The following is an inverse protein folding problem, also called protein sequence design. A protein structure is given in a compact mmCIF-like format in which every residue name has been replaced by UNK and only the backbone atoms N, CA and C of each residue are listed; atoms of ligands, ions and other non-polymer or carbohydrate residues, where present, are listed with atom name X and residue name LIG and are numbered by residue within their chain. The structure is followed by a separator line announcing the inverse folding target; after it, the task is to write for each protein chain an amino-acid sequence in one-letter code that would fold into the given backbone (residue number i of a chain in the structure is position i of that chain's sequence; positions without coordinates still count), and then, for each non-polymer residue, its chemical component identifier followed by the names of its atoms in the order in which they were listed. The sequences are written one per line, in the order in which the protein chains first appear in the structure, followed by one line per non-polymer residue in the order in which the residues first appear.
data_IF_799559380636
#
_entry.id   IF_799559380636
#
_cell.length_a   1.000
_cell.length_b   1.000
_cell.length_c   1.000
_cell.angle_alpha   90.00
_cell.angle_beta   90.00
_cell.angle_gamma   90.00
#
_symmetry.space_group_name_H-M   'P 1'
#
loop_
_entity.id
_entity.type
_entity.pdbx_description
1 polymer ?
#
# COMPACT_ATOMS: atom_id res chain seq x y z
N UNK A 1 -18.35 -12.29 7.02
CA UNK A 1 -17.80 -11.31 6.19
C UNK A 1 -16.11 -11.42 5.57
N UNK A 2 -15.50 -12.38 5.99
CA UNK A 2 -14.50 -13.24 6.29
C UNK A 2 -14.31 -13.96 4.68
N UNK A 3 -15.66 -14.77 4.70
CA UNK A 3 -16.03 -15.30 3.14
C UNK A 3 -15.66 -14.45 1.82
N UNK A 4 -15.83 -12.74 1.64
CA UNK A 4 -15.90 -12.23 0.58
C UNK A 4 -14.97 -11.45 0.59
N UNK A 5 -14.02 -11.38 1.50
CA UNK A 5 -12.47 -11.02 1.76
C UNK A 5 -11.87 -12.20 0.86
N UNK A 6 -11.92 -13.42 1.12
CA UNK A 6 -11.38 -14.55 0.60
C UNK A 6 -12.03 -14.36 -0.47
N UNK A 7 -13.04 -14.31 -1.19
CA UNK A 7 -13.55 -14.18 -2.73
C UNK A 7 -12.90 -12.95 -3.31
N UNK A 8 -12.61 -12.06 -3.21
CA UNK A 8 -12.18 -11.06 -3.18
C UNK A 8 -10.40 -10.78 -4.00
N UNK A 9 -10.25 -11.61 -2.54
CA UNK A 9 -8.19 -12.02 -2.75
C UNK A 9 -8.27 -13.33 -3.51
N UNK A 10 -9.46 -14.51 -3.49
CA UNK A 10 -9.29 -15.47 -4.59
C UNK A 10 -9.03 -15.52 -6.11
N UNK A 11 -10.20 -13.72 -6.42
CA UNK A 11 -10.46 -13.64 -7.81
C UNK A 11 -9.08 -12.66 -8.57
N UNK A 12 -8.73 -12.44 -7.29
CA UNK A 12 -7.03 -11.49 -7.78
C UNK A 12 -6.09 -12.69 -7.93
N UNK A 13 -5.97 -13.00 -6.94
CA UNK A 13 -4.81 -14.31 -7.01
C UNK A 13 -4.94 -15.27 -8.32
N UNK A 14 -5.96 -15.41 -8.41
CA UNK A 14 -6.57 -16.10 -9.56
C UNK A 14 -5.75 -15.74 -11.50
N UNK A 15 -5.88 -14.03 -11.17
CA UNK A 15 -5.03 -13.45 -12.44
C UNK A 15 -3.69 -13.83 -12.20
N UNK A 16 -2.93 -14.06 -13.49
CA UNK A 16 -1.55 -14.47 -13.68
C UNK A 16 -0.78 -12.99 -13.65
N UNK A 17 -1.35 -11.59 -13.83
CA UNK A 17 -0.84 -10.70 -13.35
C UNK A 17 -0.89 -10.03 -12.22
N UNK A 18 -1.31 -10.58 -11.11
CA UNK A 18 -2.29 -9.84 -10.06
C UNK A 18 -0.95 -10.38 -8.81
N UNK A 19 -1.04 -9.54 -7.86
CA UNK A 19 -0.33 -9.31 -6.58
C UNK A 19 1.14 -8.39 -7.06
N UNK A 20 1.80 -9.37 -6.05
CA UNK A 20 3.48 -8.00 -6.17
C UNK A 20 3.93 -8.35 -7.17
N UNK A 21 4.50 -7.72 -8.13
CA UNK A 21 5.11 -7.43 -8.94
C UNK A 21 6.70 -8.43 -9.08
N UNK A 22 7.07 -8.92 -10.04
CA UNK A 22 8.49 -9.40 -9.92
C UNK A 22 9.60 -8.81 -9.94
N UNK A 23 10.47 -9.09 -9.37
CA UNK A 23 11.58 -8.11 -8.54
C UNK A 23 12.75 -7.92 -10.33
N UNK A 24 12.48 -7.19 -10.99
CA UNK A 24 12.99 -6.59 -11.91
C UNK A 24 14.35 -5.99 -11.84
N UNK A 25 15.55 -6.35 -12.73
CA UNK A 25 16.52 -6.02 -12.48
C UNK A 25 16.49 -4.42 -12.77
N UNK A 26 16.40 -4.30 -14.25
CA UNK A 26 16.40 -3.06 -14.79
C UNK A 26 14.53 -2.75 -15.70
N UNK A 27 15.10 -1.78 -16.09
CA UNK A 27 13.62 -1.64 -17.09
C UNK A 27 13.69 -2.63 -18.64
N UNK A 28 15.12 -3.23 -18.56
CA UNK A 28 15.17 -3.78 -20.06
C UNK A 28 14.29 -4.91 -20.01
N UNK A 29 14.49 -5.41 -18.57
CA UNK A 29 13.69 -6.64 -18.22
C UNK A 29 12.54 -6.48 -18.18
N UNK A 30 12.13 -5.75 -17.49
CA UNK A 30 10.73 -5.58 -17.51
C UNK A 30 9.93 -5.61 -18.81
N UNK A 31 10.76 -4.60 -19.71
CA UNK A 31 9.74 -4.45 -21.61
C UNK A 31 10.45 -5.82 -21.94
N UNK A 32 10.94 -6.64 -21.12
CA UNK A 32 11.13 -7.90 -22.11
C UNK A 32 9.88 -9.10 -21.36
N UNK A 33 9.14 -8.97 -20.15
CA UNK A 33 8.69 -9.58 -19.61
C UNK A 33 7.31 -8.91 -20.43
N UNK A 34 6.77 -7.55 -20.31
CA UNK A 34 5.62 -6.68 -20.98
C UNK A 34 5.28 -7.59 -22.57
N UNK A 35 6.76 -7.57 -23.24
CA UNK A 35 6.48 -8.11 -24.88
C UNK A 35 6.28 -9.81 -24.48
N UNK A 36 6.70 -10.84 -23.57
CA UNK A 36 6.01 -12.29 -23.40
C UNK A 36 4.96 -12.04 -22.63
N UNK A 37 4.59 -11.78 -21.90
CA UNK A 37 2.71 -11.23 -21.59
C UNK A 37 2.34 -10.91 -22.99
N UNK A 38 2.24 -9.81 -24.16
CA UNK A 38 2.14 -9.40 -24.89
C UNK A 38 1.67 -10.87 -26.05
N UNK A 39 2.96 -11.62 -26.54
CA UNK A 39 2.81 -12.46 -27.35
C UNK A 39 2.29 -13.69 -26.80
N UNK A 40 2.72 -13.96 -25.46
CA UNK A 40 1.53 -15.23 -25.12
C UNK A 40 -0.01 -14.60 -24.95
N UNK A 41 -0.21 -13.59 -25.42
CA UNK A 41 -2.07 -13.21 -25.13
C UNK A 41 -2.37 -12.94 -23.70
N UNK A 42 -1.37 -12.83 -22.79
CA UNK A 42 -1.87 -12.87 -21.40
C UNK A 42 -2.39 -11.19 -21.21
N UNK A 43 -2.09 -10.97 -22.02
CA UNK A 43 -2.25 -9.06 -22.10
C UNK A 43 -2.37 -8.42 -23.50
N UNK A 44 -2.98 -7.79 -23.83
CA UNK A 44 -3.32 -6.48 -24.70
C UNK A 44 -2.64 -5.53 -24.78
N UNK A 45 -2.50 -4.53 -23.51
CA UNK A 45 -1.90 -3.34 -23.37
C UNK A 45 -1.25 -3.62 -21.79
N UNK A 46 -0.53 -2.15 -21.24
CA UNK A 46 0.08 -2.10 -20.16
C UNK A 46 -0.66 -2.18 -18.63
N UNK A 47 -2.00 -1.56 -19.44
CA UNK A 47 -3.15 -1.55 -17.89
C UNK A 47 -4.05 -2.50 -18.41
N UNK A 48 -3.43 -4.36 -18.71
CA UNK A 48 -3.63 -5.10 -18.37
C UNK A 48 -3.18 -6.00 -17.18
N UNK A 49 -2.12 -5.48 -17.20
CA UNK A 49 -1.50 -5.91 -15.54
C UNK A 49 -2.32 -5.68 -14.22
N UNK A 50 -2.52 -6.36 -13.70
CA UNK A 50 -3.42 -6.57 -12.12
C UNK A 50 -2.06 -6.40 -10.57
N UNK A 51 -0.72 -6.06 -11.00
CA UNK A 51 0.27 -5.73 -9.87
C UNK A 51 -0.05 -5.03 -8.83
N UNK A 52 0.22 -5.13 -7.80
CA UNK A 52 -0.15 -4.07 -6.52
C UNK A 52 1.20 -2.65 -6.88
N UNK A 53 2.03 -2.74 -7.53
CA UNK A 53 2.42 -1.82 -7.81
C UNK A 53 3.17 -2.09 -9.61
N UNK A 54 2.78 -1.13 -10.53
CA UNK A 54 2.83 -1.15 -11.51
C UNK A 54 3.90 -0.05 -12.55
N UNK A 55 4.40 0.24 -13.30
CA UNK A 55 4.73 1.57 -14.31
C UNK A 55 3.69 1.57 -14.99
N UNK A 56 3.36 2.84 -14.96
CA UNK A 56 1.89 3.62 -15.69
C UNK A 56 2.75 4.22 -17.38
N UNK A 57 3.51 3.43 -17.68
CA UNK A 57 4.43 4.30 -18.79
C UNK A 57 3.61 5.37 -19.77
N UNK A 58 2.28 5.00 -20.29
CA UNK A 58 2.08 6.18 -21.16
C UNK A 58 1.41 7.59 -19.97
N UNK A 59 2.03 7.55 -18.91
CA UNK A 59 2.04 8.63 -17.88
C UNK A 59 3.44 9.09 -17.58
N UNK A 60 4.36 7.94 -17.68
CA UNK A 60 5.82 8.00 -16.83
C UNK A 60 5.42 8.16 -15.39
N UNK A 61 4.83 6.99 -14.91
CA UNK A 61 4.20 7.74 -13.23
C UNK A 61 4.28 6.10 -12.84
N UNK A 62 4.25 5.91 -11.56
CA UNK A 62 4.05 4.98 -10.91
C UNK A 62 2.53 5.23 -10.29
N UNK A 63 2.11 3.52 -10.43
CA UNK A 63 0.68 3.65 -10.06
C UNK A 63 0.96 2.15 -9.03
N UNK A 64 0.17 3.32 -7.71
CA UNK A 64 -0.03 2.22 -6.55
C UNK A 64 -1.19 1.71 -6.70
N UNK A 65 -1.61 0.19 -6.53
CA UNK A 65 -2.77 -0.31 -6.69
C UNK A 65 -3.67 -1.15 -5.28
N UNK A 66 -2.38 -1.40 -4.62
CA UNK A 66 -2.76 -2.21 -3.16
C UNK A 66 -3.79 -1.66 -2.53
N UNK A 67 -3.61 -0.42 -1.96
CA UNK A 67 -5.21 0.30 -1.47
C UNK A 67 -6.45 0.31 -1.20
N UNK A 68 -6.88 0.08 -0.42
CA UNK A 68 -8.51 0.61 -0.56
C UNK A 68 -8.45 1.72 -0.57
N UNK A 69 -9.91 1.66 -1.15
CA UNK A 69 -10.38 3.85 -0.90
C UNK A 69 -10.40 3.58 0.35
N UNK A 70 -10.01 5.16 0.61
CA UNK A 70 -10.05 5.59 2.10
C UNK A 70 -11.57 6.31 2.41
N UNK A 71 -11.70 6.36 3.21
CA UNK A 71 -12.85 7.00 3.61
C UNK A 71 -12.89 9.03 3.84
N UNK A 72 -11.93 9.14 3.92
CA UNK A 72 -11.48 10.28 4.25
C UNK A 72 -10.44 10.87 3.38
N UNK A 73 -10.15 12.48 2.75
CA UNK A 73 -9.14 13.07 2.04
C UNK A 73 -8.14 13.27 2.76
N UNK A 74 -8.29 13.53 4.44
CA UNK A 74 -7.00 13.69 5.22
C UNK A 74 -6.19 12.22 5.17
N UNK A 75 -6.78 11.39 5.50
CA UNK A 75 -6.29 9.59 4.91
C UNK A 75 -5.64 9.22 4.12
N UNK A 76 -6.56 9.78 2.36
CA UNK A 76 -5.92 9.89 1.41
C UNK A 76 -4.45 10.82 1.38
N UNK A 77 -4.28 11.88 1.59
CA UNK A 77 -3.56 12.88 1.46
C UNK A 77 -1.75 12.03 2.19
N UNK A 78 -2.07 11.41 3.91
CA UNK A 78 -1.46 11.16 4.26
C UNK A 78 -0.86 9.29 3.45
N UNK A 79 -1.59 8.94 2.84
CA UNK A 79 -0.84 7.62 2.44
C UNK A 79 -0.30 8.52 0.69
N UNK A 80 -0.69 9.39 0.16
CA UNK A 80 -0.14 9.81 -1.29
C UNK A 80 1.76 10.62 -0.63
N UNK A 81 1.19 11.05 0.65
CA UNK A 81 2.99 12.02 1.05
C UNK A 81 3.94 10.83 1.73
N UNK A 82 3.11 9.57 1.79
CA UNK A 82 4.06 8.55 2.14
C UNK A 82 4.25 7.91 1.17
N UNK A 83 3.79 7.68 0.27
CA UNK A 83 4.16 6.93 -0.98
C UNK A 83 5.00 7.71 -1.68
N UNK A 84 5.05 9.63 -1.61
CA UNK A 84 5.72 10.40 -2.87
C UNK A 84 6.91 9.99 -2.08
N UNK A 85 7.33 10.21 -0.51
CA UNK A 85 8.61 10.48 0.00
C UNK A 85 9.16 8.96 -0.01
N UNK A 86 8.73 8.26 -0.04
CA UNK A 86 9.24 6.61 -0.36
C UNK A 86 9.66 6.52 -1.80
N UNK A 87 9.11 6.83 -2.72
CA UNK A 87 9.64 7.09 -4.25
C UNK A 87 10.90 7.90 -4.37
N UNK A 88 11.15 9.04 -3.64
CA UNK A 88 12.11 9.92 -3.81
C UNK A 88 13.18 9.03 -2.68
N UNK A 89 12.97 8.58 -1.57
CA UNK A 89 13.50 7.89 -0.83
C UNK A 89 14.64 6.97 -1.76
N UNK A 90 13.71 5.70 -2.13
CA UNK A 90 14.45 4.66 -3.14
C UNK A 90 15.05 5.29 -4.52
N UNK A 91 14.49 6.73 -4.89
CA UNK A 91 15.05 7.37 -6.08
C UNK A 91 16.89 7.23 -5.86
N UNK A 92 17.04 8.14 -4.43
CA UNK A 92 18.18 8.68 -4.04
C UNK A 92 19.23 7.20 -3.69
N UNK A 93 18.73 6.06 -3.01
CA UNK A 93 20.05 5.03 -3.16
C UNK A 93 20.26 3.96 -4.07
N UNK A 94 18.98 4.79 -5.10
CA UNK A 94 19.83 4.09 -6.57
C UNK A 94 20.39 5.23 -6.94
N UNK A 95 20.62 6.38 -6.70
CA UNK A 95 21.71 7.49 -7.55
C UNK A 95 22.87 7.52 -7.00
N UNK A 96 22.59 7.11 -5.55
CA UNK A 96 24.03 7.08 -4.82
C UNK A 96 24.58 5.48 -4.28
N UNK A 97 23.84 4.49 -5.59
CA UNK A 97 24.76 3.07 -5.23
C UNK A 97 24.25 2.35 -4.30
N UNK A 98 23.37 2.98 -3.28
CA UNK A 98 23.12 2.00 -2.27
C UNK A 98 22.44 1.01 -2.00
N UNK A 99 22.76 -0.56 -1.46
CA UNK A 99 21.38 -1.35 -1.23
C UNK A 99 20.39 -0.85 -0.62
N UNK A 100 19.58 -1.40 -2.17
CA UNK A 100 18.22 -1.46 -1.89
C UNK A 100 17.13 -2.02 -0.47
N UNK A 101 16.58 -2.31 0.27
CA UNK A 101 15.68 -3.14 1.60
C UNK A 101 14.96 -3.67 1.04
N UNK A 102 15.67 -5.57 0.32
CA UNK A 102 14.80 -6.32 -0.88
C UNK A 102 14.71 -7.60 0.31
N UNK A 103 13.58 -7.94 0.32
CA UNK A 103 13.22 -8.68 1.02
C UNK A 103 13.25 -10.31 0.38
N UNK A 104 13.24 -11.18 0.56
CA UNK A 104 12.85 -12.72 0.09
C UNK A 104 11.29 -12.86 -0.63
N UNK A 105 11.32 -12.92 -1.49
CA UNK A 105 10.01 -13.06 -2.49
C UNK A 105 8.78 -13.91 -1.50
N UNK A 106 9.48 -14.58 -0.58
CA UNK A 106 8.36 -15.32 0.40
C UNK A 106 7.88 -14.26 1.66
N UNK A 107 9.08 -13.36 1.63
CA UNK A 107 8.93 -12.81 2.85
C UNK A 107 7.60 -11.68 2.48
N UNK A 108 8.02 -11.00 1.54
CA UNK A 108 6.89 -10.00 0.98
C UNK A 108 5.51 -10.79 0.73
N UNK A 109 5.44 -12.46 0.44
CA UNK A 109 4.40 -12.70 0.29
C UNK A 109 3.33 -12.89 1.21
N UNK A 110 4.20 -13.23 2.56
CA UNK A 110 3.92 -13.58 4.15
C UNK A 110 3.07 -12.21 4.61
N UNK A 111 4.67 -10.99 4.37
CA UNK A 111 3.49 -9.58 4.72
C UNK A 111 2.56 -9.11 4.36
N UNK A 112 2.70 -9.24 2.73
CA UNK A 112 1.35 -8.89 2.23
C UNK A 112 -0.12 -9.62 2.69
N UNK A 113 -0.06 -10.93 3.29
CA UNK A 113 -1.20 -12.03 3.80
C UNK A 113 -1.28 -11.08 4.87
N UNK A 114 -0.45 -11.31 6.03
CA UNK A 114 -0.52 -10.72 7.05
C UNK A 114 -0.55 -9.34 7.49
N UNK A 115 -0.46 -8.79 6.42
CA UNK A 115 -1.32 -6.84 6.25
C UNK A 115 -2.44 -6.88 6.07
N UNK A 116 -3.09 -7.89 4.82
CA UNK A 116 -4.22 -7.73 4.65
C UNK A 116 -5.14 -8.39 5.83
N UNK A 117 -4.57 -9.47 6.79
CA UNK A 117 -5.19 -10.81 7.49
C UNK A 117 -5.11 -9.58 8.97
N UNK A 118 -4.57 -8.59 9.32
CA UNK A 118 -4.40 -8.11 10.74
C UNK A 118 -4.37 -6.61 10.88
N UNK A 119 -4.31 -5.75 9.16
CA UNK A 119 -4.23 -4.94 9.12
C UNK A 119 -2.66 -4.05 10.32
N UNK A 120 -3.37 -3.05 11.10
CA UNK A 120 -2.30 -2.42 11.45
C UNK A 120 -1.69 -2.90 12.94
N UNK A 121 -2.25 -4.23 13.31
CA UNK A 121 -2.28 -5.36 14.03
C UNK A 121 -0.92 -5.94 13.43
N UNK A 122 -0.30 -6.01 12.38
CA UNK A 122 0.57 -7.22 11.69
C UNK A 122 1.88 -7.04 12.15
N UNK A 123 2.26 -7.99 12.51
CA UNK A 123 3.48 -8.45 12.83
C UNK A 123 4.52 -8.77 11.52
N UNK A 124 5.34 -7.86 11.13
CA UNK A 124 5.69 -7.90 9.39
C UNK A 124 7.11 -8.54 9.49
N UNK A 125 7.84 -8.88 8.49
CA UNK A 125 9.16 -9.21 8.35
C UNK A 125 9.94 -8.15 7.92
N UNK A 126 11.02 -7.65 8.35
CA UNK A 126 11.95 -6.31 8.18
C UNK A 126 13.13 -6.82 7.69
N UNK A 127 13.32 -8.17 7.28
CA UNK A 127 14.80 -8.34 6.89
C UNK A 127 14.81 -9.58 6.15
N UNK A 128 16.12 -9.71 6.06
CA UNK A 128 16.39 -10.94 4.80
C UNK A 128 16.78 -12.04 6.22
N UNK A 129 16.88 -11.72 7.57
CA UNK A 129 17.15 -12.79 8.82
C UNK A 129 15.89 -12.92 9.50
N UNK A 130 14.96 -12.26 8.98
CA UNK A 130 13.51 -12.42 9.49
C UNK A 130 13.15 -11.68 10.67
N UNK A 131 13.96 -11.01 10.88
CA UNK A 131 13.67 -10.04 12.21
C UNK A 131 12.14 -9.34 11.95
N UNK A 132 11.30 -8.75 12.54
CA UNK A 132 10.35 -8.70 12.87
C UNK A 132 9.75 -7.56 13.87
N UNK A 133 8.86 -6.93 13.11
CA UNK A 133 8.26 -5.46 13.82
C UNK A 133 6.83 -5.65 13.06
N UNK A 134 6.38 -4.74 14.69
CA UNK A 134 4.82 -4.08 14.52
C UNK A 134 4.60 -3.17 12.94
N UNK A 135 3.61 -3.19 12.57
CA UNK A 135 3.17 -2.19 11.83
C UNK A 135 3.30 -0.59 12.25
N UNK A 136 2.71 -0.46 12.94
CA UNK A 136 2.46 0.38 13.55
C UNK A 136 4.17 1.28 14.18
N UNK A 137 4.89 0.06 14.70
CA UNK A 137 6.27 1.02 14.55
C UNK A 137 7.22 1.04 14.07
N UNK A 138 7.02 0.36 12.42
CA UNK A 138 7.67 0.50 11.52
C UNK A 138 7.41 1.66 10.40
N UNK A 139 5.77 1.99 10.91
CA UNK A 139 5.60 3.34 10.17
C UNK A 139 5.89 4.68 10.89
N UNK A 140 6.09 4.23 12.22
CA UNK A 140 6.47 5.63 13.15
C UNK A 140 7.42 5.47 12.62
N UNK A 141 8.70 4.95 12.59
CA UNK A 141 10.04 5.25 12.31
C UNK A 141 10.05 5.68 11.22
N UNK A 142 9.75 5.14 10.20
CA UNK A 142 9.48 5.80 8.70
C UNK A 142 9.02 6.86 8.68
N UNK A 143 7.93 7.89 9.34
CA UNK A 143 7.34 8.76 9.39
C UNK A 143 8.58 10.14 9.50
N UNK A 144 9.81 9.68 10.70
CA UNK A 144 10.90 10.32 11.04
C UNK A 144 11.80 9.71 10.16
N UNK A 145 11.98 8.58 9.44
CA UNK A 145 13.24 8.73 8.50
C UNK A 145 12.69 9.77 7.26
N UNK A 146 11.35 9.62 7.03
CA UNK A 146 11.25 10.47 5.68
C UNK A 146 10.57 11.64 5.93
N UNK A 147 10.95 12.21 6.89
CA UNK A 147 10.67 13.33 7.38
C UNK A 147 11.53 14.81 6.88
N UNK A 148 12.84 14.42 6.38
CA UNK A 148 13.64 15.63 5.89
C UNK A 148 13.12 15.80 4.11
N UNK A 149 12.53 14.39 3.60
CA UNK A 149 12.57 14.42 2.35
C UNK A 149 10.90 14.89 1.70
N UNK A 150 10.06 14.74 3.07
CA UNK A 150 9.08 15.41 3.33
C UNK A 150 8.88 17.08 3.41
N UNK A 151 10.11 17.47 4.25
CA UNK A 151 10.32 19.03 4.33
C UNK A 151 10.53 18.98 2.88
N UNK A 152 11.21 18.70 1.98
CA UNK A 152 11.42 19.59 0.75
C UNK A 152 10.48 19.60 -0.25
N UNK A 153 9.39 18.14 -0.42
CA UNK A 153 8.83 18.27 -0.47
C UNK A 153 7.56 18.52 -0.51
N UNK A 154 7.36 19.52 0.50
CA UNK A 154 6.25 20.63 1.43
C UNK A 154 5.13 19.54 1.76
N UNK A 155 5.20 18.46 1.94
CA UNK A 155 4.45 17.56 2.63
C UNK A 155 4.08 16.85 3.85
N UNK A 156 5.35 17.66 5.17
CA UNK A 156 5.39 17.47 6.19
C UNK A 156 4.07 17.40 7.39
N UNK A 157 2.80 17.77 7.11
CA UNK A 157 1.74 17.87 7.92
C UNK A 157 0.86 16.67 7.07
N UNK A 158 1.05 16.30 6.23
CA UNK A 158 0.26 15.26 5.38
C UNK A 158 1.08 14.15 5.64
N UNK A 159 2.53 14.07 5.85
CA UNK A 159 2.78 12.91 6.00
C UNK A 159 2.75 12.26 7.60
N UNK A 160 2.72 13.43 8.71
CA UNK A 160 2.74 13.30 10.21
C UNK A 160 1.51 12.73 10.23
N UNK A 161 0.25 12.91 9.33
CA UNK A 161 -1.37 12.27 9.77
C UNK A 161 -1.30 10.39 9.73
N UNK A 162 0.07 10.23 9.45
CA UNK A 162 0.46 8.78 9.34
C UNK A 162 0.69 8.30 11.13
N UNK A 163 0.72 9.15 11.75
CA UNK A 163 0.92 8.65 13.83
C UNK A 163 -0.80 9.50 14.13
N UNK A 164 -1.72 10.16 13.30
CA UNK A 164 -3.15 10.27 13.54
C UNK A 164 -3.73 8.81 13.44
N UNK A 165 -3.43 8.27 12.38
CA UNK A 165 -3.83 6.89 11.66
C UNK A 165 -3.61 5.83 12.79
N UNK A 166 -2.06 5.80 13.07
CA UNK A 166 -1.70 4.75 14.24
C UNK A 166 -2.53 5.26 15.07
N UNK A 167 -2.98 6.40 16.12
CA UNK A 167 -3.61 6.41 17.07
C UNK A 167 -4.60 6.04 17.51
N UNK A 168 -5.64 6.81 16.49
CA UNK A 168 -6.97 6.81 16.36
C UNK A 168 -7.83 5.49 15.17
N UNK A 169 -6.88 4.82 14.59
CA UNK A 169 -7.02 3.43 13.93
C UNK A 169 -7.24 3.99 13.06
N UNK A 170 -7.09 2.72 11.78
CA UNK A 170 -7.51 2.71 10.76
C UNK A 170 -9.15 2.46 10.09
N UNK A 171 -9.40 3.71 8.85
CA UNK A 171 -10.67 3.10 8.83
C UNK A 171 -11.40 1.78 9.48
N UNK A 172 -10.91 0.75 8.40
CA UNK A 172 -11.87 -0.26 9.12
C UNK A 172 -11.63 -0.84 10.20
N UNK A 173 -10.96 -0.35 11.49
CA UNK A 173 -10.91 -0.23 12.92
C UNK A 173 -12.01 0.59 13.22
N UNK A 174 -12.14 1.63 12.69
CA UNK A 174 -13.01 2.53 13.19
C UNK A 174 -14.57 1.75 12.79
N UNK A 175 -14.55 1.63 11.69
CA UNK A 175 -15.95 0.89 10.89
C UNK A 175 -16.28 -0.52 11.85
N UNK A 176 -15.21 -0.97 12.42
CA UNK A 176 -15.86 -2.70 13.55
C UNK A 176 -16.21 -2.04 14.64
N UNK A 177 -15.54 -1.00 15.10
CA UNK A 177 -15.49 -0.68 16.55
C UNK A 177 -17.14 0.68 16.55
N UNK A 178 -17.96 1.20 15.27
CA UNK A 178 -18.72 1.31 15.42
C UNK A 178 -19.86 0.43 15.25
N UNK A 179 -19.51 -1.01 14.37
CA UNK A 179 -20.41 -1.99 14.17
C UNK A 179 -20.54 -2.80 15.31
N UNK A 180 -19.43 -2.71 16.70
CA UNK A 180 -19.96 -3.65 17.92
C UNK A 180 -20.43 -2.50 18.92
N UNK A 181 -20.54 -1.36 18.61
CA UNK A 181 -21.41 -0.41 19.52
C UNK A 181 -22.42 -0.32 18.98
N UNK A 182 -22.83 -0.22 17.94
CA UNK A 182 -24.12 -0.09 17.08
C UNK A 182 -25.23 -1.39 16.89
N UNK A 183 -24.59 -2.16 16.18
CA UNK A 183 -24.73 -3.70 15.89
C UNK A 183 -25.19 -3.09 14.28
N UNK A 184 -25.53 -2.23 13.60
CA UNK A 184 -25.85 -1.36 12.38
C UNK A 184 -25.02 -1.12 11.15
N UNK A 185 -25.19 -2.21 10.64
CA UNK A 185 -23.88 -2.01 8.85
C UNK A 185 -24.80 -0.73 8.52
N UNK A 186 -26.19 -0.29 8.68
CA UNK A 186 -26.51 0.79 8.05
C UNK A 186 -25.71 2.48 9.06
N UNK A 187 -25.47 2.37 10.15
CA UNK A 187 -24.83 3.05 10.80
C UNK A 187 -23.41 3.53 10.18
N UNK A 188 -22.68 2.45 10.33
CA UNK A 188 -21.15 2.33 9.79
C UNK A 188 -21.45 3.29 8.59
N UNK A 189 -22.39 2.81 6.94
CA UNK A 189 -22.44 3.23 6.29
C UNK A 189 -22.52 5.01 6.27
N UNK A 190 -23.23 5.42 7.28
CA UNK A 190 -24.03 6.41 7.32
C UNK A 190 -22.86 7.29 7.65
N UNK A 191 -22.11 6.94 8.81
CA UNK A 191 -20.59 7.50 9.12
C UNK A 191 -19.62 7.69 8.31
N UNK A 192 -19.29 6.46 7.59
CA UNK A 192 -18.17 6.82 6.27
C UNK A 192 -18.64 7.40 4.95
N UNK A 193 -20.06 8.05 5.14
CA UNK A 193 -20.18 8.88 4.27
C UNK A 193 -20.02 10.32 4.99
N UNK A 194 -20.31 10.55 6.34
CA UNK A 194 -19.87 11.08 7.35
C UNK A 194 -18.38 11.90 6.89
N UNK A 195 -17.62 10.80 7.24
CA UNK A 195 -16.12 11.03 6.72
C UNK A 195 -15.85 11.89 5.83
N UNK A 196 -16.29 11.08 4.36
CA UNK A 196 -16.41 11.72 3.03
C UNK A 196 -16.48 13.04 3.10
N UNK A 197 -17.80 13.78 3.75
CA UNK A 197 -17.96 14.83 3.62
C UNK A 197 -17.42 15.98 4.98
N UNK A 198 -17.07 15.63 6.09
CA UNK A 198 -16.17 16.37 6.68
C UNK A 198 -14.67 16.09 6.40
N UNK A 199 -14.39 15.53 6.07
CA UNK A 199 -13.05 15.17 5.68
C UNK A 199 -12.00 14.67 6.83
N UNK A 200 -12.71 14.22 8.05
CA UNK A 200 -12.42 14.06 9.05
C UNK A 200 -12.65 12.57 9.75
N UNK A 201 -11.53 11.59 9.99
CA UNK A 201 -11.77 10.83 10.88
C UNK A 201 -12.92 10.53 11.80
N UNK A 202 -13.48 9.49 11.83
CA UNK A 202 -14.50 9.03 13.40
C UNK A 202 -13.50 9.52 14.81
#
# INVERSE_FOLDING_TARGET
LSIRRQRQMCIRDRLPTAGMPYQFRDWAEWQSYMRDQAISGVINHTGSMHFDIRPASKWGTVEVRVSDATSNLRELSAIVALTHCLVVYYDRLIDAAEPLPILQPWHVAENKWRGARYGMDALVITSRETDEAWVKDELAEMVEELSPIARELGCVNELKLIHEIIEGGAGYERQRRLFKETGSWREVVEETCRELHTFRPL
#
